data_IF_705583748892
#
_entry.id   IF_705583748892
#
_cell.length_a   1.000
_cell.length_b   1.000
_cell.length_c   1.000
_cell.angle_alpha   90.00
_cell.angle_beta   90.00
_cell.angle_gamma   90.00
#
_symmetry.space_group_name_H-M   'P 1'
#
loop_
_entity.id
_entity.type
_entity.pdbx_description
1 polymer ?
#
# COMPACT_ATOMS: atom_id res chain seq x y z
N UNK A 1 -10.06 -16.33 11.94
CA UNK A 1 -9.75 -15.20 11.40
C UNK A 1 -11.46 -14.81 10.61
N UNK A 2 -11.82 -14.25 11.03
CA UNK A 2 -13.80 -14.25 10.57
C UNK A 2 -14.40 -12.33 11.16
N UNK A 3 -13.78 -11.29 11.72
CA UNK A 3 -13.92 -10.16 11.90
C UNK A 3 -14.36 -9.07 10.91
N UNK A 4 -13.67 -9.42 9.69
CA UNK A 4 -13.88 -8.58 8.52
C UNK A 4 -14.35 -9.00 7.29
N UNK A 5 -15.48 -8.15 7.14
CA UNK A 5 -16.52 -8.54 5.95
C UNK A 5 -15.59 -8.76 4.83
N UNK A 6 -16.36 -10.05 3.64
CA UNK A 6 -15.51 -10.24 2.45
C UNK A 6 -14.94 -9.42 1.49
N UNK A 7 -15.81 -8.59 1.38
CA UNK A 7 -15.91 -7.55 0.34
C UNK A 7 -15.19 -6.46 0.49
N UNK A 8 -14.90 -5.90 2.15
CA UNK A 8 -14.19 -5.35 2.60
C UNK A 8 -12.65 -5.71 2.27
N UNK A 9 -12.70 -7.10 3.00
CA UNK A 9 -11.13 -7.70 2.75
C UNK A 9 -10.72 -7.61 1.64
N UNK A 10 -11.90 -7.99 0.27
CA UNK A 10 -11.19 -8.36 -1.05
C UNK A 10 -10.86 -6.93 -1.79
N UNK A 11 -11.57 -6.31 -1.26
CA UNK A 11 -11.14 -4.79 -1.65
C UNK A 11 -9.61 -4.04 -1.20
N UNK A 12 -9.78 -4.20 -0.04
CA UNK A 12 -8.16 -4.51 0.58
C UNK A 12 -7.22 -4.93 0.21
N UNK A 13 -7.31 -6.25 -0.28
CA UNK A 13 -6.34 -7.21 -1.26
C UNK A 13 -5.80 -6.58 -2.60
N UNK A 14 -6.82 -6.62 -3.09
CA UNK A 14 -7.06 -6.24 -4.75
C UNK A 14 -5.76 -4.29 -4.96
N UNK A 15 -7.07 -3.71 -3.76
CA UNK A 15 -5.63 -2.47 -3.96
C UNK A 15 -4.15 -2.63 -3.50
N UNK A 16 -3.53 -3.32 -2.76
CA UNK A 16 -2.61 -3.90 -2.32
C UNK A 16 -1.94 -4.50 -3.80
N UNK A 17 -2.54 -5.39 -4.01
CA UNK A 17 -2.20 -6.34 -5.47
C UNK A 17 -1.82 -5.38 -6.76
N UNK A 18 -2.73 -4.98 -6.88
CA UNK A 18 -2.55 -3.37 -7.95
C UNK A 18 -1.25 -2.92 -8.05
N UNK A 19 -0.71 -2.38 -6.36
CA UNK A 19 0.53 -1.73 -5.95
C UNK A 19 1.43 -2.71 -6.30
N UNK A 20 1.67 -3.97 -5.74
CA UNK A 20 2.60 -4.86 -6.24
C UNK A 20 3.00 -5.14 -7.05
N UNK A 21 2.05 -5.61 -7.87
CA UNK A 21 2.16 -5.84 -9.14
C UNK A 21 2.62 -5.13 -10.38
N UNK A 22 2.14 -3.60 -9.82
CA UNK A 22 3.04 -2.52 -10.65
C UNK A 22 4.37 -1.49 -9.46
N UNK A 23 4.51 -2.31 -8.92
CA UNK A 23 5.10 -1.56 -7.63
C UNK A 23 6.15 -0.28 -8.30
N UNK A 24 6.84 -0.42 -9.15
CA UNK A 24 7.59 0.96 -10.04
C UNK A 24 6.81 2.32 -9.73
N UNK A 25 5.82 1.99 -10.80
CA UNK A 25 5.09 3.25 -10.94
C UNK A 25 4.40 3.38 -10.14
N UNK A 26 3.49 2.76 -8.85
CA UNK A 26 3.17 3.16 -7.69
C UNK A 26 4.73 4.34 -6.62
N UNK A 27 5.38 3.47 -6.96
CA UNK A 27 6.65 4.00 -5.80
C UNK A 27 6.90 5.26 -6.62
N UNK A 28 7.06 5.42 -7.93
CA UNK A 28 7.82 6.93 -8.24
C UNK A 28 6.55 7.98 -8.14
N UNK A 29 5.54 7.61 -8.55
CA UNK A 29 3.49 8.41 -8.30
C UNK A 29 4.18 8.95 -7.16
N UNK A 30 4.43 7.71 -5.43
CA UNK A 30 3.67 8.11 -4.31
C UNK A 30 4.84 8.96 -3.82
N UNK A 31 6.47 9.07 -4.52
CA UNK A 31 7.49 9.81 -4.35
C UNK A 31 7.45 11.15 -4.37
N UNK A 32 7.04 10.98 -6.12
CA UNK A 32 6.42 12.58 -6.54
C UNK A 32 5.46 13.32 -5.77
N UNK A 33 4.41 12.85 -5.54
CA UNK A 33 2.95 13.03 -4.79
C UNK A 33 4.16 14.14 -2.82
N UNK A 34 4.37 12.62 -2.45
CA UNK A 34 5.25 13.32 -1.29
C UNK A 34 6.56 14.49 -1.26
N UNK A 35 7.36 14.70 -2.44
CA UNK A 35 8.02 16.20 -2.74
C UNK A 35 6.83 17.36 -3.47
N UNK A 36 6.15 16.93 -3.49
CA UNK A 36 5.27 18.20 -3.91
C UNK A 36 4.15 18.62 -2.72
N UNK A 37 4.28 17.90 -1.98
CA UNK A 37 3.95 17.97 -0.30
C UNK A 37 5.33 18.73 0.66
N UNK A 38 6.45 18.95 -0.15
CA UNK A 38 7.46 19.05 0.83
C UNK A 38 7.77 18.15 2.04
N UNK A 39 7.47 16.75 1.54
CA UNK A 39 7.75 15.62 2.52
C UNK A 39 8.64 14.67 2.04
N UNK A 40 10.56 14.72 2.22
CA UNK A 40 11.24 13.64 1.83
C UNK A 40 10.84 12.12 1.41
N UNK A 41 11.26 11.90 0.32
CA UNK A 41 10.52 10.84 -0.17
C UNK A 41 11.52 9.56 0.27
N UNK A 42 11.09 8.62 1.17
CA UNK A 42 11.94 7.08 1.45
C UNK A 42 10.95 6.45 1.82
N UNK A 43 11.93 5.02 1.85
CA UNK A 43 10.50 3.65 1.71
C UNK A 43 9.80 3.70 2.88
N UNK A 44 10.21 4.16 3.79
CA UNK A 44 9.08 4.38 5.05
C UNK A 44 7.51 5.26 4.69
N UNK A 45 7.95 6.28 4.30
CA UNK A 45 7.04 7.40 3.91
C UNK A 45 6.40 7.22 2.85
N UNK A 46 6.93 6.12 1.90
CA UNK A 46 6.16 5.81 0.94
C UNK A 46 5.32 4.42 1.08
N UNK A 47 5.76 3.75 2.30
CA UNK A 47 5.46 2.67 2.83
C UNK A 47 3.47 3.16 3.83
N UNK A 48 4.17 4.00 4.74
CA UNK A 48 3.41 4.65 5.29
C UNK A 48 2.14 5.60 4.15
N UNK A 49 2.68 5.81 3.18
CA UNK A 49 1.47 6.30 2.51
C UNK A 49 0.49 5.56 1.90
N UNK A 50 0.88 4.55 1.29
CA UNK A 50 0.30 2.99 0.96
C UNK A 50 -0.83 2.58 1.65
N UNK A 51 -0.11 2.53 2.90
CA UNK A 51 -0.83 1.88 4.19
C UNK A 51 -2.09 2.86 4.54
N UNK A 52 -1.60 4.40 4.71
CA UNK A 52 -3.02 4.96 4.50
C UNK A 52 -4.00 5.51 3.97
N UNK A 53 -3.63 5.13 2.52
CA UNK A 53 -4.41 5.61 1.17
C UNK A 53 -5.28 4.10 0.83
N UNK A 54 -4.59 3.10 1.49
CA UNK A 54 -5.44 1.71 1.48
C UNK A 54 -6.53 1.75 3.13
N UNK A 55 -5.94 1.95 4.00
CA UNK A 55 -7.02 2.26 5.15
C UNK A 55 -7.91 3.39 4.88
N UNK A 56 -7.82 4.37 3.92
CA UNK A 56 -8.62 5.46 3.74
C UNK A 56 -9.95 4.45 2.87
N UNK A 57 -9.41 4.07 2.10
CA UNK A 57 -10.56 2.78 1.18
C UNK A 57 -11.37 1.71 1.87
N UNK A 58 -10.35 1.18 2.96
CA UNK A 58 -11.42 0.49 3.90
C UNK A 58 -12.26 0.83 4.63
N UNK A 59 -12.36 1.94 4.98
CA UNK A 59 -12.93 3.01 5.29
C UNK A 59 -14.71 3.44 4.81
N UNK A 60 -13.78 3.96 3.80
CA UNK A 60 -14.89 4.24 2.48
C UNK A 60 -16.09 3.15 2.21
N UNK A 61 -15.34 2.08 2.19
CA UNK A 61 -16.06 0.64 1.92
C UNK A 61 -16.96 -0.04 2.90
N UNK A 62 -16.61 0.26 4.23
CA UNK A 62 -17.48 0.32 5.18
C UNK A 62 -18.75 1.17 5.42
N UNK A 63 -18.27 2.59 5.62
CA UNK A 63 -19.21 3.74 5.56
C UNK A 63 -20.48 3.28 4.00
N UNK A 64 -19.56 3.21 2.90
CA UNK A 64 -20.95 2.89 1.90
C UNK A 64 -21.78 1.45 1.55
N UNK A 65 -21.48 0.59 2.84
CA UNK A 65 -21.88 -1.09 2.61
C UNK A 65 -22.79 -0.71 4.01
N UNK A 66 -22.16 -0.30 4.88
CA UNK A 66 -23.27 -0.57 6.27
C UNK A 66 -23.60 0.73 7.04
N UNK A 67 -23.65 1.88 6.23
CA UNK A 67 -24.17 3.15 6.32
C UNK A 67 -23.73 3.63 7.86
N UNK A 68 -22.14 3.27 8.44
CA UNK A 68 -21.45 3.41 9.69
C UNK A 68 -19.98 3.70 9.84
N UNK A 69 -19.20 3.77 10.57
CA UNK A 69 -18.03 3.91 10.83
C UNK A 69 -17.53 2.29 11.01
N UNK A 70 -15.83 1.80 10.96
CA UNK A 70 -15.95 0.47 11.49
C UNK A 70 -15.79 0.19 13.13
N UNK A 71 -16.56 -0.47 13.58
CA UNK A 71 -15.54 -1.01 14.83
C UNK A 71 -14.11 -1.48 15.02
N UNK A 72 -14.10 -1.50 16.41
CA UNK A 72 -12.83 -1.69 17.01
C UNK A 72 -12.04 -2.66 16.29
N UNK A 73 -12.95 -4.37 16.27
CA UNK A 73 -12.71 -5.16 15.87
C UNK A 73 -12.24 -5.08 14.24
N UNK A 74 -13.23 -4.64 13.62
CA UNK A 74 -13.05 -4.02 12.03
C UNK A 74 -11.50 -3.36 12.12
N UNK A 75 -11.69 -2.91 12.75
CA UNK A 75 -9.79 -1.82 12.65
C UNK A 75 -8.76 -3.09 13.21
N UNK A 76 -9.00 -3.40 14.11
CA UNK A 76 -7.77 -4.06 14.36
C UNK A 76 -7.37 -5.55 13.79
N UNK A 77 -8.98 -6.02 12.86
CA UNK A 77 -8.50 -6.78 11.85
C UNK A 77 -7.72 -6.15 10.24
N UNK A 78 -8.27 -5.11 10.21
CA UNK A 78 -7.89 -4.15 9.17
C UNK A 78 -6.25 -4.00 9.48
N UNK A 79 -6.09 -3.25 10.36
CA UNK A 79 -4.50 -3.16 11.01
C UNK A 79 -3.05 -5.01 10.37
N UNK A 80 -4.33 -5.73 11.00
CA UNK A 80 -3.18 -6.99 10.91
C UNK A 80 -2.70 -7.54 9.77
N UNK A 81 -4.01 -7.39 8.51
CA UNK A 81 -4.24 -7.53 7.27
C UNK A 81 -2.95 -6.51 6.78
N UNK A 82 -2.89 -5.25 6.70
CA UNK A 82 -2.19 -4.11 6.36
C UNK A 82 -0.74 -4.65 6.80
N UNK A 83 -0.70 -4.67 8.02
CA UNK A 83 0.80 -5.57 8.51
C UNK A 83 1.55 -6.21 7.84
N UNK A 84 0.48 -7.64 7.17
CA UNK A 84 1.26 -8.43 6.77
C UNK A 84 1.54 -8.36 5.33
N UNK A 85 0.99 -7.13 4.79
CA UNK A 85 1.03 -6.94 3.49
C UNK A 85 1.82 -5.90 3.10
N UNK A 86 2.29 -4.83 4.46
CA UNK A 86 2.87 -3.53 4.07
C UNK A 86 4.86 -4.61 4.00
N UNK A 87 4.92 -5.44 4.28
CA UNK A 87 5.92 -6.57 4.75
C UNK A 87 6.38 -7.00 3.07
N UNK A 88 5.38 -7.48 2.99
CA UNK A 88 5.69 -7.85 0.62
C UNK A 88 5.90 -6.80 0.44
N UNK A 89 5.02 -5.62 0.41
CA UNK A 89 5.62 -4.43 -0.33
C UNK A 89 6.75 -3.79 -0.11
N UNK A 90 7.09 -4.18 1.05
CA UNK A 90 8.40 -3.62 1.12
C UNK A 90 9.62 -4.44 1.09
N UNK A 91 9.93 -5.59 0.38
CA UNK A 91 10.45 -6.53 -0.14
C UNK A 91 10.45 -6.11 -1.76
N UNK A 92 9.04 -6.25 -2.37
CA UNK A 92 9.10 -5.75 -3.59
C UNK A 92 9.25 -4.65 -3.70
N UNK A 93 9.04 -3.19 -3.39
CA UNK A 93 10.11 -2.20 -3.42
C UNK A 93 11.66 -2.27 -3.87
N UNK A 94 12.33 -2.63 -2.62
CA UNK A 94 13.34 -3.13 -2.52
C UNK A 94 13.74 -4.13 -3.55
N UNK A 95 13.31 -4.75 -3.97
CA UNK A 95 13.34 -5.99 -5.28
C UNK A 95 13.59 -5.16 -6.63
N UNK A 96 12.71 -3.63 -6.71
CA UNK A 96 12.44 -3.67 -7.93
C UNK A 96 13.77 -2.14 -7.82
N UNK A 97 13.94 -1.75 -7.08
CA UNK A 97 15.32 -0.60 -6.91
C UNK A 97 16.44 -1.63 -7.48
N UNK A 98 16.74 -2.83 -6.95
CA UNK A 98 17.96 -3.53 -7.06
C UNK A 98 17.69 -3.82 -9.02
N UNK A 99 16.84 -4.11 -10.00
CA UNK A 99 16.71 -4.62 -10.78
C UNK A 99 16.65 -2.75 -11.48
N UNK A 100 16.26 -2.19 -10.69
CA UNK A 100 16.79 -1.08 -11.69
C UNK A 100 18.09 -0.23 -11.89
N UNK A 101 18.66 -0.70 -10.56
CA UNK A 101 20.26 0.21 -10.85
C UNK A 101 21.29 -1.13 -11.43
N UNK A 102 20.76 -2.36 -11.30
CA UNK A 102 21.43 -2.90 -12.10
C UNK A 102 21.57 -3.35 -13.68
N UNK A 103 20.10 -2.63 -14.04
CA UNK A 103 19.82 -2.74 -15.60
C UNK A 103 20.17 -1.22 -15.98
N UNK A 104 20.47 -0.23 -15.36
CA UNK A 104 21.33 0.76 -15.53
C UNK A 104 22.63 1.31 -15.68
N UNK A 105 23.26 0.38 -14.53
CA UNK A 105 25.04 -0.34 -14.72
C UNK A 105 25.16 -0.64 -16.19
N UNK A 106 24.22 -1.69 -16.64
CA UNK A 106 24.94 -2.65 -17.86
C UNK A 106 24.46 -1.74 -19.46
N UNK A 107 23.91 -0.77 -18.99
CA UNK A 107 23.72 0.30 -20.17
C UNK A 107 24.42 1.43 -20.40
N UNK A 108 25.88 1.33 -19.44
CA UNK A 108 27.21 1.92 -19.95
C UNK A 108 27.88 1.23 -21.32
N UNK A 109 27.59 1.51 -22.15
CA UNK A 109 28.61 1.19 -23.70
C UNK A 109 28.66 2.21 -24.57
#
# INVERSE_FOLDING_TARGET
>A
MGFLDKDVRLSIEEQIDNIYNNATKWEELIRAWLSEQGIEPNLETVLSTVVRLTLGQAYQRIEDKFGRAWTKKEAEAISALLKRRAFELRHRFLSTRIVVETCRKGKVK
#
